data_IF_130671090767
#
_entry.id   IF_130671090767
#
_cell.length_a   1.000
_cell.length_b   1.000
_cell.length_c   1.000
_cell.angle_alpha   90.00
_cell.angle_beta   90.00
_cell.angle_gamma   90.00
#
_symmetry.space_group_name_H-M   'P 1'
#
loop_
_entity.id
_entity.type
_entity.pdbx_description
1 polymer ?
#
# COMPACT_ATOMS: atom_id res chain seq x y z
N UNK A 1 -23.47 11.24 7.14
CA UNK A 1 -23.21 11.18 5.61
C UNK A 1 -22.19 10.10 5.41
N UNK A 2 -22.06 9.07 5.45
CA UNK A 2 -20.70 8.26 6.01
C UNK A 2 -20.90 6.79 4.53
N UNK A 3 -21.44 7.07 4.07
CA UNK A 3 -21.88 5.98 3.30
C UNK A 3 -21.88 6.03 1.74
N UNK A 4 -20.88 6.53 0.70
CA UNK A 4 -21.00 5.96 -0.29
C UNK A 4 -19.82 6.11 -1.64
N UNK A 5 -19.06 5.65 -1.52
CA UNK A 5 -17.62 5.28 -1.87
C UNK A 5 -17.11 3.76 -2.54
N UNK A 6 -17.84 3.22 -2.27
CA UNK A 6 -17.89 1.68 -2.85
C UNK A 6 -18.34 1.32 -3.91
N UNK A 7 -18.56 1.73 -4.90
CA UNK A 7 -19.48 1.52 -6.07
C UNK A 7 -18.73 2.31 -7.38
N UNK A 8 -18.80 1.10 -8.78
CA UNK A 8 -18.54 1.38 -9.62
C UNK A 8 -16.67 1.75 -10.10
N UNK A 9 -16.44 0.40 -10.83
CA UNK A 9 -16.95 0.39 -12.08
C UNK A 9 -15.89 -1.06 -12.73
N UNK A 10 -17.21 -1.75 -13.06
CA UNK A 10 -16.64 -2.80 -13.86
C UNK A 10 -17.23 -2.43 -15.23
N UNK A 11 -16.59 -3.11 -16.83
CA UNK A 11 -16.95 -3.17 -17.99
C UNK A 11 -16.43 -2.27 -19.02
N UNK A 12 -15.65 -2.90 -19.97
CA UNK A 12 -15.44 -2.40 -21.56
C UNK A 12 -13.73 -3.05 -21.67
N UNK A 13 -13.71 -3.82 -22.35
CA UNK A 13 -14.55 -4.52 -24.11
C UNK A 13 -13.84 -3.26 -24.99
N UNK A 14 -12.78 -3.60 -25.47
CA UNK A 14 -12.25 -3.30 -26.83
C UNK A 14 -11.09 -4.32 -27.53
N UNK A 15 -11.36 -4.64 -28.68
CA UNK A 15 -10.22 -5.50 -29.87
C UNK A 15 -8.78 -4.59 -29.68
N UNK A 16 -7.97 -5.14 -30.09
CA UNK A 16 -7.05 -4.66 -31.14
C UNK A 16 -6.23 -5.98 -31.68
N UNK A 17 -6.65 -6.27 -33.29
CA UNK A 17 -5.58 -6.68 -34.18
C UNK A 17 -4.33 -5.11 -34.19
N UNK A 18 -3.28 -6.00 -34.91
CA UNK A 18 -2.09 -5.02 -35.37
C UNK A 18 -0.92 -5.15 -35.04
N UNK A 19 -0.89 -6.62 -35.79
CA UNK A 19 0.87 -6.24 -35.92
C UNK A 19 1.48 -5.43 -37.04
N UNK A 20 2.24 -4.58 -36.89
CA UNK A 20 3.50 -4.52 -37.90
C UNK A 20 5.17 -3.78 -37.36
N UNK A 21 5.85 -4.47 -37.90
CA UNK A 21 7.23 -4.13 -37.50
C UNK A 21 8.07 -3.12 -38.09
N UNK A 22 9.52 -3.20 -37.74
CA UNK A 22 10.26 -2.18 -39.27
C UNK A 22 10.65 -1.06 -38.70
N UNK A 23 11.87 -1.12 -37.18
CA UNK A 23 12.61 -0.05 -37.66
C UNK A 23 13.29 1.01 -37.98
N UNK A 24 14.33 1.69 -37.34
CA UNK A 24 15.49 2.23 -37.91
C UNK A 24 15.93 3.89 -37.99
N UNK A 25 16.93 4.08 -37.55
CA UNK A 25 17.56 5.35 -37.82
C UNK A 25 17.67 6.56 -36.84
N UNK A 26 18.90 6.65 -35.92
CA UNK A 26 19.40 7.58 -35.65
C UNK A 26 20.46 8.12 -36.95
N UNK A 27 20.68 9.69 -37.42
CA UNK A 27 21.99 10.21 -36.08
C UNK A 27 21.76 11.88 -36.02
N UNK A 28 23.01 11.83 -35.19
CA UNK A 28 23.93 12.75 -35.02
C UNK A 28 23.55 14.83 -34.76
N UNK A 29 24.14 14.87 -33.60
CA UNK A 29 24.88 16.10 -33.20
C UNK A 29 24.94 17.39 -33.97
N UNK A 30 24.88 18.69 -33.41
CA UNK A 30 25.90 19.69 -33.78
C UNK A 30 25.95 20.37 -32.31
N UNK A 31 27.49 20.88 -31.95
CA UNK A 31 27.84 21.69 -31.09
C UNK A 31 27.45 23.29 -31.68
N UNK A 32 27.05 24.42 -30.42
CA UNK A 32 27.62 25.69 -30.62
C UNK A 32 27.40 26.30 -29.80
N UNK A 33 28.51 26.82 -29.44
CA UNK A 33 29.39 27.92 -28.45
C UNK A 33 29.01 29.05 -28.47
N UNK A 34 28.49 29.54 -27.77
CA UNK A 34 29.12 31.73 -27.28
C UNK A 34 28.59 31.92 -26.14
N UNK A 35 30.00 33.02 -25.92
CA UNK A 35 30.46 33.09 -24.55
C UNK A 35 29.33 33.95 -24.39
N UNK A 36 29.68 34.88 -22.91
CA UNK A 36 29.40 36.21 -22.35
C UNK A 36 29.02 37.50 -22.90
N UNK A 37 29.01 38.70 -22.16
CA UNK A 37 29.69 39.46 -21.04
C UNK A 37 29.09 39.70 -19.66
N UNK A 38 30.22 39.90 -19.02
CA UNK A 38 29.60 40.50 -17.55
C UNK A 38 30.21 42.24 -18.25
N UNK A 39 29.20 42.73 -17.22
CA UNK A 39 29.16 44.62 -16.50
C UNK A 39 28.33 44.37 -14.90
N UNK A 40 29.74 45.12 -14.11
CA UNK A 40 29.48 45.43 -12.55
C UNK A 40 29.26 46.61 -13.03
N UNK A 41 29.25 47.85 -11.60
CA UNK A 41 28.71 48.11 -10.77
C UNK A 41 28.37 49.37 -10.66
N UNK A 42 27.46 49.83 -9.49
CA UNK A 42 27.42 51.26 -8.72
C UNK A 42 26.80 51.05 -7.53
N UNK A 43 27.03 51.95 -6.75
CA UNK A 43 27.43 51.93 -5.38
C UNK A 43 26.50 52.96 -4.40
N UNK A 44 26.09 53.09 -3.25
CA UNK A 44 25.34 53.96 -2.02
C UNK A 44 23.83 54.45 -2.43
N UNK A 45 23.62 54.87 -1.26
CA UNK A 45 23.89 55.28 -0.22
C UNK A 45 22.96 55.34 1.44
N UNK A 46 23.61 55.58 2.60
CA UNK A 46 22.64 55.71 3.47
C UNK A 46 21.77 56.49 3.97
N UNK A 47 20.77 55.44 5.24
CA UNK A 47 20.85 56.79 6.69
C UNK A 47 18.93 56.47 6.96
N UNK A 48 19.10 56.65 8.49
CA UNK A 48 18.24 55.87 9.23
C UNK A 48 16.66 56.52 10.04
N UNK A 49 15.89 55.94 10.47
CA UNK A 49 15.09 56.86 11.72
C UNK A 49 14.63 55.58 12.44
N UNK A 50 14.89 55.71 13.98
CA UNK A 50 14.62 54.74 14.63
C UNK A 50 13.24 55.53 15.30
N UNK A 51 12.45 55.21 16.31
CA UNK A 51 12.10 55.07 17.32
C UNK A 51 10.49 54.42 17.53
N UNK A 52 10.38 52.90 18.22
CA UNK A 52 9.93 52.62 19.31
C UNK A 52 8.61 52.56 20.27
N UNK A 53 8.12 51.50 20.26
CA UNK A 53 7.36 51.23 21.17
C UNK A 53 5.64 51.79 21.28
N UNK A 54 4.64 50.71 21.18
CA UNK A 54 3.72 50.69 22.67
C UNK A 54 2.76 49.21 22.40
N UNK A 55 2.13 48.50 23.26
CA UNK A 55 1.32 47.88 23.74
C UNK A 55 0.91 46.43 23.00
N UNK A 56 1.36 45.20 23.20
CA UNK A 56 0.14 44.74 24.27
C UNK A 56 -1.38 43.99 23.79
N UNK A 57 -1.63 43.44 23.32
CA UNK A 57 -2.50 42.44 23.14
C UNK A 57 -2.64 40.80 22.58
N UNK A 58 -2.64 39.87 23.51
CA UNK A 58 -2.80 38.78 23.89
C UNK A 58 -4.60 38.11 23.22
N UNK A 59 -4.89 36.93 22.40
CA UNK A 59 -6.06 36.46 22.60
C UNK A 59 -6.03 35.41 23.21
N UNK A 60 -7.04 34.68 23.36
CA UNK A 60 -6.97 33.64 24.16
C UNK A 60 -6.62 32.23 23.65
N UNK A 61 -6.38 30.93 24.60
CA UNK A 61 -5.76 29.85 23.00
C UNK A 61 -7.30 28.78 23.25
N UNK A 62 -7.21 28.91 22.08
CA UNK A 62 -8.35 27.88 21.58
C UNK A 62 -7.57 26.90 20.39
N UNK A 63 -7.39 26.07 21.01
CA UNK A 63 -7.83 24.92 19.96
C UNK A 63 -6.41 24.33 19.17
N UNK A 64 -5.57 24.36 19.12
CA UNK A 64 -4.52 23.85 18.31
C UNK A 64 -4.13 22.73 18.47
N UNK A 65 -5.23 21.98 17.24
CA UNK A 65 -4.50 20.56 17.03
C UNK A 65 -5.16 20.50 15.38
N UNK A 66 -5.61 20.90 14.43
CA UNK A 66 -6.04 20.75 13.21
C UNK A 66 -5.73 21.19 12.39
N UNK A 67 -4.78 22.40 12.48
CA UNK A 67 -4.20 23.07 11.48
C UNK A 67 -2.77 23.23 10.51
N UNK A 68 -2.56 22.09 11.62
CA UNK A 68 -0.64 21.39 10.78
C UNK A 68 -1.19 20.90 9.71
N UNK A 69 -1.82 19.84 9.84
CA UNK A 69 -2.14 18.56 8.57
C UNK A 69 -2.52 19.01 7.08
N UNK A 70 -3.31 20.19 7.17
CA UNK A 70 -3.78 21.11 5.54
C UNK A 70 -2.32 21.43 5.45
N UNK A 71 -1.57 22.24 6.18
CA UNK A 71 0.12 22.85 5.29
C UNK A 71 0.75 21.95 4.90
N UNK A 72 0.81 20.24 5.37
CA UNK A 72 1.65 19.34 4.80
C UNK A 72 2.01 18.96 3.52
N UNK A 73 0.69 19.09 3.22
CA UNK A 73 0.69 18.60 1.41
C UNK A 73 0.74 19.70 0.31
N UNK A 74 0.69 21.22 1.15
CA UNK A 74 0.94 22.59 0.19
C UNK A 74 2.11 22.97 0.04
N UNK A 75 3.26 22.35 0.87
CA UNK A 75 4.29 22.39 0.50
C UNK A 75 5.48 21.38 0.51
N UNK A 76 4.96 20.19 -0.08
CA UNK A 76 5.15 18.67 -0.51
C UNK A 76 4.33 17.80 -1.10
N UNK A 77 4.22 17.95 -2.27
CA UNK A 77 3.82 16.70 -2.66
C UNK A 77 3.92 15.07 -2.04
N UNK A 78 2.74 14.52 -1.64
CA UNK A 78 3.28 13.29 -1.43
C UNK A 78 3.81 12.22 -1.89
N UNK A 79 5.41 11.75 -1.07
CA UNK A 79 5.85 10.92 -2.01
C UNK A 79 5.46 9.48 -2.39
N UNK A 80 5.38 9.54 -3.56
CA UNK A 80 4.24 8.11 -4.39
C UNK A 80 5.12 7.06 -4.66
N UNK A 81 6.31 7.22 -4.51
CA UNK A 81 6.93 6.08 -5.00
C UNK A 81 6.80 4.50 -4.76
N UNK A 82 6.65 4.51 -3.66
CA UNK A 82 6.17 2.86 -3.28
C UNK A 82 4.99 2.95 -2.15
N UNK A 83 4.16 1.84 -1.98
CA UNK A 83 3.45 2.42 -0.39
C UNK A 83 3.71 2.58 0.76
N UNK A 84 4.69 2.23 1.10
CA UNK A 84 5.38 3.57 2.42
C UNK A 84 5.71 4.72 2.64
N UNK A 85 6.24 5.18 1.49
CA UNK A 85 6.24 6.50 1.81
C UNK A 85 5.26 7.65 1.58
N UNK A 86 3.77 6.93 0.70
CA UNK A 86 2.91 7.10 1.26
C UNK A 86 2.09 7.45 2.34
N UNK A 87 2.55 6.53 3.59
CA UNK A 87 2.33 6.87 4.93
C UNK A 87 3.59 7.77 5.68
N UNK A 88 3.88 8.79 5.48
CA UNK A 88 5.38 9.10 6.32
C UNK A 88 4.67 9.40 8.15
N UNK A 89 3.84 9.74 8.53
CA UNK A 89 3.47 9.85 9.85
C UNK A 89 3.49 8.43 10.90
N UNK A 90 2.76 7.08 10.24
CA UNK A 90 2.76 5.58 10.55
C UNK A 90 4.46 5.15 10.40
N UNK A 91 5.05 5.64 8.89
CA UNK A 91 6.08 4.87 8.65
C UNK A 91 6.90 5.83 8.02
N UNK A 92 7.56 6.52 9.23
CA UNK A 92 8.87 7.21 9.02
C UNK A 92 10.13 6.70 8.40
N UNK A 93 10.51 5.17 8.86
CA UNK A 93 11.44 4.90 8.16
C UNK A 93 11.43 3.84 7.03
N UNK A 94 10.02 4.12 6.05
CA UNK A 94 9.84 3.35 5.16
C UNK A 94 10.12 1.85 5.46
N UNK A 95 9.95 0.86 3.97
CA UNK A 95 9.78 -0.54 4.15
C UNK A 95 11.29 -1.36 4.58
N UNK A 96 10.83 -2.72 5.56
CA UNK A 96 11.98 -3.56 6.16
C UNK A 96 12.95 -3.33 5.36
N UNK A 97 13.89 -3.60 5.74
CA UNK A 97 14.75 -3.95 7.10
C UNK A 97 14.89 -2.53 8.14
N UNK A 98 15.29 -1.44 7.58
CA UNK A 98 14.58 0.01 8.17
C UNK A 98 13.56 0.06 8.80
N UNK A 99 12.36 -0.65 9.16
CA UNK A 99 11.44 -0.79 10.08
C UNK A 99 10.97 -2.18 10.02
N UNK A 100 10.40 -2.92 10.73
CA UNK A 100 9.51 -4.02 11.72
C UNK A 100 8.71 -4.19 9.95
N UNK A 101 8.23 -5.15 9.83
CA UNK A 101 6.70 -6.16 9.34
C UNK A 101 5.85 -5.52 10.03
N UNK A 102 5.68 -5.27 11.32
CA UNK A 102 4.37 -5.18 11.97
C UNK A 102 4.29 -3.56 11.95
N UNK A 103 2.65 -3.30 11.46
CA UNK A 103 2.18 -2.00 11.28
C UNK A 103 0.78 -2.40 12.47
N UNK A 104 1.06 -0.73 12.96
CA UNK A 104 -0.54 -0.70 13.93
C UNK A 104 -1.07 -0.49 12.82
N UNK A 105 -1.93 -0.92 12.13
CA UNK A 105 -3.33 -1.00 11.15
C UNK A 105 -4.51 0.56 12.07
N UNK A 106 -4.66 0.60 13.12
CA UNK A 106 -5.38 1.65 13.69
C UNK A 106 -4.36 2.76 13.37
N UNK A 107 -3.09 3.34 13.66
CA UNK A 107 -2.70 4.10 13.42
C UNK A 107 -2.40 4.44 11.46
N UNK A 108 -2.44 3.25 10.67
CA UNK A 108 -2.52 3.60 9.52
C UNK A 108 -3.53 4.41 8.76
N UNK A 109 -4.92 3.28 9.78
CA UNK A 109 -6.07 4.02 9.71
C UNK A 109 -6.57 5.34 9.43
N UNK A 110 -6.00 5.87 10.31
CA UNK A 110 -5.61 7.28 10.68
C UNK A 110 -5.49 8.07 10.02
N UNK A 111 -4.02 8.00 9.92
CA UNK A 111 -3.59 8.31 8.47
C UNK A 111 -3.88 8.53 7.04
N UNK A 112 -4.32 7.18 6.63
CA UNK A 112 -5.02 7.28 5.65
C UNK A 112 -6.26 8.24 5.01
N UNK A 113 -7.25 8.25 6.58
CA UNK A 113 -8.34 8.74 6.46
C UNK A 113 -8.49 10.13 6.47
N UNK A 114 -7.04 10.87 7.20
CA UNK A 114 -6.70 12.12 7.30
C UNK A 114 -5.80 12.69 5.67
N UNK A 115 -5.21 11.78 4.70
CA UNK A 115 -4.91 11.54 3.29
C UNK A 115 -6.06 12.05 2.32
N UNK A 116 -7.09 11.06 2.53
CA UNK A 116 -8.16 11.06 1.38
C UNK A 116 -9.20 12.10 2.14
N UNK A 117 -9.00 12.81 3.50
CA UNK A 117 -9.81 13.89 3.72
C UNK A 117 -9.08 15.31 2.48
N UNK A 118 -7.47 14.96 2.51
CA UNK A 118 -7.33 16.24 1.68
C UNK A 118 -7.23 16.51 0.33
N UNK A 119 -7.08 14.77 -0.49
CA UNK A 119 -7.16 14.53 -1.90
C UNK A 119 -8.52 14.08 -2.44
N UNK A 120 -10.08 14.21 -1.80
CA UNK A 120 -10.78 13.80 -1.91
C UNK A 120 -11.35 14.85 -3.71
N UNK A 121 -12.02 14.08 -4.34
CA UNK A 121 -11.82 14.25 -5.87
C UNK A 121 -13.21 15.83 -5.56
N UNK A 122 -14.13 15.45 -5.05
CA UNK A 122 -15.25 16.43 -4.85
C UNK A 122 -14.89 17.95 -4.50
N UNK A 123 -13.72 18.11 -3.82
CA UNK A 123 -12.82 19.19 -3.21
C UNK A 123 -12.32 20.44 -4.80
N UNK A 124 -12.26 19.35 -5.93
CA UNK A 124 -11.87 19.96 -7.30
C UNK A 124 -12.87 20.19 -8.18
N UNK A 125 -12.63 21.00 -8.96
CA UNK A 125 -13.52 21.60 -10.49
C UNK A 125 -12.93 20.21 -11.02
N UNK A 126 -13.92 20.27 -12.18
CA UNK A 126 -13.89 19.02 -13.21
C UNK A 126 -12.78 19.82 -13.98
N UNK A 127 -11.94 18.74 -14.43
CA UNK A 127 -10.56 19.04 -15.31
C UNK A 127 -9.11 18.53 -14.78
N UNK A 128 -7.65 18.53 -14.61
CA UNK A 128 -7.03 18.34 -14.68
C UNK A 128 -6.37 18.03 -13.25
N UNK A 129 -7.32 18.76 -12.28
CA UNK A 129 -6.84 19.42 -10.85
C UNK A 129 -7.46 17.89 -10.28
N UNK A 130 -8.73 17.67 -10.63
CA UNK A 130 -9.62 16.68 -10.26
C UNK A 130 -8.58 15.48 -10.85
N UNK A 131 -8.50 15.25 -12.07
CA UNK A 131 -8.07 13.62 -12.44
C UNK A 131 -6.71 13.42 -11.36
N UNK A 132 -5.60 14.77 -11.62
CA UNK A 132 -4.89 14.57 -10.45
C UNK A 132 -5.70 14.18 -8.83
N UNK A 133 -6.30 14.73 -8.43
CA UNK A 133 -6.86 13.84 -7.12
C UNK A 133 -7.36 12.88 -7.04
N UNK A 134 -8.47 12.50 -8.38
CA UNK A 134 -8.67 10.91 -8.18
C UNK A 134 -7.29 9.78 -8.46
N UNK A 135 -6.80 10.22 -9.67
CA UNK A 135 -5.32 9.14 -8.83
C UNK A 135 -4.86 9.32 -8.03
N UNK A 136 -4.38 10.19 -7.23
CA UNK A 136 -3.92 10.28 -5.87
C UNK A 136 -4.76 9.62 -4.90
N UNK A 137 -5.94 9.43 -4.79
CA UNK A 137 -7.07 9.32 -3.98
C UNK A 137 -6.71 7.79 -4.16
N UNK A 138 -6.66 7.09 -5.35
CA UNK A 138 -6.55 5.54 -6.00
C UNK A 138 -5.70 5.00 -5.28
N UNK A 139 -4.14 5.86 -5.62
CA UNK A 139 -2.90 5.55 -5.21
C UNK A 139 -2.88 5.12 -3.42
N UNK A 140 -3.67 6.36 -2.76
CA UNK A 140 -3.55 5.85 -1.41
C UNK A 140 -4.75 4.85 -1.04
N UNK A 141 -5.46 4.44 -1.96
CA UNK A 141 -6.77 3.01 -1.40
C UNK A 141 -5.62 2.12 -1.96
N UNK A 142 -5.26 1.87 -2.79
CA UNK A 142 -3.97 0.41 -3.30
C UNK A 142 -3.15 0.54 -2.15
N UNK A 143 -2.50 1.46 -1.44
CA UNK A 143 -1.56 1.76 -0.49
C UNK A 143 -2.03 1.11 0.95
N UNK A 144 -2.87 2.01 1.00
CA UNK A 144 -3.73 1.33 2.10
C UNK A 144 -4.19 0.11 2.38
N UNK A 145 -5.05 -0.33 1.62
CA UNK A 145 -5.43 -2.20 0.96
C UNK A 145 -4.39 -3.02 1.49
N UNK A 146 -3.03 -2.73 0.35
CA UNK A 146 -1.98 -3.33 0.68
C UNK A 146 -1.18 -3.30 1.98
N UNK A 147 -1.20 -2.91 2.59
CA UNK A 147 0.04 -2.25 3.47
C UNK A 147 -0.92 -3.01 5.18
N UNK A 148 -2.46 -2.93 4.81
CA UNK A 148 -3.18 -3.09 6.12
C UNK A 148 -3.67 -4.36 6.14
N UNK A 149 -3.40 -5.48 4.91
CA UNK A 149 -3.19 -6.77 5.45
C UNK A 149 -1.68 -7.31 5.55
N UNK A 150 -1.98 -8.38 6.16
CA UNK A 150 -0.44 -9.14 6.20
C UNK A 150 0.11 -10.21 4.98
N UNK A 151 -0.66 -10.64 4.37
CA UNK A 151 -0.59 -11.73 3.30
C UNK A 151 -0.02 -10.63 1.91
N UNK A 152 -0.74 -9.37 1.95
CA UNK A 152 -1.01 -8.42 0.71
C UNK A 152 0.15 -7.59 0.99
N UNK A 153 0.60 -7.04 2.06
CA UNK A 153 2.28 -6.85 2.45
C UNK A 153 3.02 -7.32 2.49
N UNK A 154 3.26 -8.51 2.32
CA UNK A 154 4.48 -9.22 2.06
C UNK A 154 4.47 -9.81 1.14
N UNK A 155 3.21 -9.44 0.12
CA UNK A 155 3.43 -10.23 -1.42
C UNK A 155 4.19 -8.95 -2.05
N UNK A 156 3.94 -7.29 -1.47
CA UNK A 156 4.29 -6.41 -2.30
C UNK A 156 5.57 -6.13 -1.63
N UNK A 157 5.87 -7.22 -0.62
CA UNK A 157 7.15 -6.63 -0.39
C UNK A 157 8.11 -7.44 -0.75
N UNK A 158 7.90 -8.98 -1.33
CA UNK A 158 8.57 -9.78 -2.04
C UNK A 158 8.58 -9.26 -3.43
N UNK A 159 7.44 -8.43 -4.15
CA UNK A 159 7.58 -8.52 -5.52
C UNK A 159 9.03 -6.98 -5.45
N UNK A 160 8.42 -5.99 -4.55
CA UNK A 160 9.23 -4.75 -4.83
C UNK A 160 10.46 -5.02 -4.26
N UNK A 161 11.41 -5.07 -3.35
CA UNK A 161 12.69 -5.51 -3.01
C UNK A 161 13.43 -6.45 -3.37
N UNK A 162 12.58 -7.96 -4.11
CA UNK A 162 13.42 -9.18 -4.10
C UNK A 162 12.71 -9.26 -5.73
N UNK A 163 12.15 -8.52 -6.41
CA UNK A 163 11.20 -8.94 -7.83
C UNK A 163 10.84 -10.47 -7.73
N UNK A 164 10.09 -11.31 -6.90
CA UNK A 164 9.35 -12.39 -6.29
C UNK A 164 7.83 -12.24 -5.88
N UNK A 165 7.59 -12.29 -7.37
CA UNK A 165 6.22 -12.66 -7.56
C UNK A 165 5.57 -13.82 -6.96
N UNK A 166 4.88 -13.90 -5.79
CA UNK A 166 4.51 -15.35 -5.36
C UNK A 166 3.05 -15.56 -5.69
N UNK A 167 2.53 -14.49 -6.30
CA UNK A 167 0.78 -15.17 -6.98
C UNK A 167 0.82 -15.30 -8.17
N UNK A 168 2.00 -15.22 -8.88
CA UNK A 168 2.30 -15.65 -10.12
C UNK A 168 2.63 -17.65 -9.97
N UNK A 169 1.76 -18.12 -11.13
CA UNK A 169 1.98 -19.40 -11.44
C UNK A 169 3.13 -20.22 -11.36
N UNK A 170 4.53 -19.14 -12.16
CA UNK A 170 5.94 -19.30 -12.03
C UNK A 170 6.71 -19.52 -10.77
N UNK A 171 6.01 -18.74 -10.04
CA UNK A 171 6.46 -18.09 -8.74
C UNK A 171 6.25 -19.26 -7.65
N UNK A 172 4.93 -19.93 -7.78
CA UNK A 172 4.77 -20.81 -7.52
C UNK A 172 5.02 -22.13 -7.38
N UNK A 173 5.54 -22.53 -8.83
CA UNK A 173 6.32 -23.64 -9.35
C UNK A 173 7.91 -23.63 -9.18
N UNK A 174 8.33 -21.96 -8.64
CA UNK A 174 9.51 -22.05 -8.78
C UNK A 174 10.34 -22.14 -6.98
N UNK A 175 8.99 -21.80 -6.01
CA UNK A 175 9.52 -22.23 -4.46
C UNK A 175 8.03 -23.45 -4.23
N UNK A 176 9.68 -24.66 -3.72
CA UNK A 176 8.60 -26.08 -3.66
C UNK A 176 7.85 -25.99 -2.29
N UNK A 177 6.98 -26.09 -2.17
CA UNK A 177 5.63 -26.39 -1.84
C UNK A 177 5.99 -27.34 -0.25
N UNK A 178 6.01 -26.60 0.91
CA UNK A 178 6.23 -27.33 2.26
C UNK A 178 5.02 -28.51 2.37
N UNK A 179 5.94 -30.01 2.20
CA UNK A 179 4.91 -31.19 2.70
C UNK A 179 4.11 -31.31 3.62
N UNK A 180 4.69 -30.94 4.96
CA UNK A 180 4.18 -30.40 6.21
C UNK A 180 3.10 -29.87 5.78
N UNK A 181 2.84 -28.51 5.06
CA UNK A 181 1.90 -27.63 5.35
C UNK A 181 0.46 -27.88 4.13
N UNK A 182 1.08 -29.08 3.05
CA UNK A 182 0.34 -29.87 2.07
C UNK A 182 -0.80 -30.82 3.22
N UNK A 183 -0.32 -31.52 3.99
CA UNK A 183 -1.01 -32.44 4.58
C UNK A 183 -1.61 -31.59 5.50
N UNK A 184 -1.24 -30.65 6.18
CA UNK A 184 -2.45 -30.09 7.07
C UNK A 184 -3.60 -29.18 6.05
N UNK A 185 -3.00 -28.88 4.93
CA UNK A 185 -4.39 -28.63 4.43
C UNK A 185 -5.40 -29.12 3.87
N UNK A 186 -4.91 -30.91 3.40
CA UNK A 186 -5.75 -31.79 3.07
C UNK A 186 -6.30 -32.16 4.35
N UNK A 187 -5.51 -32.37 5.50
CA UNK A 187 -6.55 -32.76 6.98
C UNK A 187 -7.52 -31.41 6.81
N UNK A 188 -7.19 -30.60 7.22
CA UNK A 188 -8.47 -29.46 7.42
C UNK A 188 -9.39 -29.43 6.62
N UNK A 189 -9.29 -29.76 5.29
CA UNK A 189 -10.24 -29.52 4.05
C UNK A 189 -11.15 -31.01 4.27
N UNK A 190 -10.48 -32.08 4.69
CA UNK A 190 -11.66 -33.36 5.11
C UNK A 190 -12.17 -32.71 6.15
N UNK A 191 -11.99 -32.18 7.29
CA UNK A 191 -12.40 -32.01 8.12
C UNK A 191 -13.75 -30.87 7.91
N UNK A 192 -13.01 -30.32 6.91
CA UNK A 192 -14.51 -28.87 6.24
C UNK A 192 -15.78 -29.76 5.87
N UNK A 193 -15.33 -30.75 5.10
CA UNK A 193 -16.57 -31.42 4.70
C UNK A 193 -16.89 -32.53 5.54
N UNK A 194 -16.34 -33.05 6.30
CA UNK A 194 -17.28 -33.67 7.03
C UNK A 194 -17.86 -33.32 8.29
N UNK A 195 -17.38 -32.03 8.31
CA UNK A 195 -18.34 -30.91 9.30
C UNK A 195 -19.83 -31.01 9.37
N UNK A 196 -20.49 -31.11 10.29
CA UNK A 196 -22.36 -31.81 10.40
C UNK A 196 -23.09 -30.62 10.70
N UNK A 197 -22.14 -29.63 11.86
CA UNK A 197 -22.82 -28.85 12.58
C UNK A 197 -21.86 -27.62 12.88
N UNK A 198 -22.50 -26.35 12.66
CA UNK A 198 -21.68 -24.98 13.02
C UNK A 198 -20.40 -25.00 14.23
N UNK A 199 -20.87 -25.87 14.84
CA UNK A 199 -19.80 -25.66 16.60
C UNK A 199 -18.17 -26.03 16.01
N UNK A 200 -18.59 -27.38 15.26
CA UNK A 200 -16.96 -28.12 14.48
C UNK A 200 -16.85 -27.09 13.57
N UNK A 201 -17.44 -26.15 12.96
CA UNK A 201 -16.91 -25.33 11.91
C UNK A 201 -16.20 -24.06 12.92
N UNK A 202 -16.84 -23.31 14.12
CA UNK A 202 -16.71 -22.80 14.89
C UNK A 202 -15.22 -22.50 15.66
N UNK A 203 -14.84 -24.21 15.70
CA UNK A 203 -13.73 -24.81 16.22
C UNK A 203 -12.55 -24.34 14.95
N UNK A 204 -13.04 -25.11 14.27
CA UNK A 204 -11.87 -24.75 12.31
C UNK A 204 -11.73 -23.46 12.60
N UNK A 205 -12.62 -22.25 12.15
CA UNK A 205 -12.33 -21.02 12.44
C UNK A 205 -10.94 -20.67 13.50
N UNK A 206 -11.57 -20.86 14.79
CA UNK A 206 -10.50 -20.71 15.66
C UNK A 206 -9.64 -20.67 15.68
N UNK A 207 -8.80 -22.09 15.16
CA UNK A 207 -8.17 -23.17 14.79
C UNK A 207 -7.17 -22.39 13.45
N UNK A 208 -7.49 -22.31 13.01
CA UNK A 208 -7.29 -22.06 11.64
C UNK A 208 -6.72 -20.06 11.95
N UNK A 209 -7.32 -19.27 12.61
CA UNK A 209 -6.91 -17.83 13.07
C UNK A 209 -5.54 -17.91 14.08
N UNK A 210 -5.67 -19.39 15.03
CA UNK A 210 -4.44 -19.36 15.50
C UNK A 210 -3.41 -19.47 13.97
N UNK A 211 -3.38 -20.45 13.40
CA UNK A 211 -2.37 -20.96 12.51
C UNK A 211 -2.04 -19.47 11.66
N UNK A 212 -3.03 -18.78 11.28
CA UNK A 212 -2.81 -17.60 10.76
C UNK A 212 -1.77 -16.72 11.76
N UNK A 213 -1.87 -16.44 12.75
CA UNK A 213 -1.35 -15.26 14.04
C UNK A 213 0.17 -15.43 13.81
N UNK A 214 -0.01 -17.19 14.01
CA UNK A 214 1.39 -17.81 14.35
C UNK A 214 2.31 -17.91 12.68
N UNK A 215 1.68 -17.51 12.00
CA UNK A 215 2.11 -17.71 10.34
C UNK A 215 2.77 -16.34 10.16
N UNK A 216 1.82 -15.17 10.33
CA UNK A 216 2.01 -13.54 10.29
C UNK A 216 3.51 -13.70 11.35
N UNK A 217 3.68 -13.95 12.31
CA UNK A 217 4.16 -13.41 13.27
C UNK A 217 5.49 -13.71 12.29
N UNK A 218 5.50 -15.45 12.19
CA UNK A 218 7.04 -16.17 11.72
C UNK A 218 7.74 -15.57 10.37
N UNK A 219 6.63 -14.91 9.62
CA UNK A 219 6.86 -14.30 8.18
C UNK A 219 7.54 -12.91 8.81
N UNK A 220 7.08 -12.38 9.55
CA UNK A 220 7.62 -10.97 9.76
C UNK A 220 8.86 -11.20 10.20
N UNK A 221 8.76 -11.75 11.30
CA UNK A 221 10.74 -12.38 11.95
C UNK A 221 11.40 -12.26 10.48
N UNK A 222 10.81 -12.81 9.63
CA UNK A 222 11.58 -13.97 8.57
C UNK A 222 11.94 -12.16 7.70
N UNK A 223 11.07 -11.43 7.34
CA UNK A 223 11.48 -10.28 7.02
C UNK A 223 12.10 -9.40 7.31
N UNK A 224 12.09 -9.36 8.59
CA UNK A 224 13.09 -8.03 9.93
C UNK A 224 14.24 -8.94 9.87
N UNK A 225 14.91 -9.70 9.76
CA UNK A 225 15.77 -10.29 9.69
C UNK A 225 16.48 -10.61 8.00
N UNK A 226 15.34 -10.65 7.03
CA UNK A 226 16.08 -10.63 5.57
C UNK A 226 15.94 -11.76 4.99
N UNK A 227 15.73 -12.97 5.88
CA UNK A 227 15.91 -14.01 5.38
C UNK A 227 14.40 -14.46 4.36
N UNK A 228 14.69 -13.94 2.77
CA UNK A 228 13.95 -13.90 1.47
C UNK A 228 13.55 -15.36 1.52
N UNK A 229 13.88 -16.53 1.49
CA UNK A 229 13.38 -17.69 1.49
C UNK A 229 12.48 -18.05 2.09
N UNK A 230 12.66 -17.85 3.14
CA UNK A 230 12.00 -18.15 4.78
C UNK A 230 10.72 -17.26 4.70
N UNK A 231 10.51 -15.99 4.21
CA UNK A 231 9.60 -15.19 4.18
C UNK A 231 8.71 -15.47 2.98
N UNK A 232 9.48 -16.03 1.79
CA UNK A 232 8.70 -16.54 0.60
C UNK A 232 7.74 -18.09 0.92
N UNK A 233 8.37 -19.09 2.12
CA UNK A 233 8.08 -20.48 2.65
C UNK A 233 6.28 -20.11 3.03
N UNK A 234 6.67 -18.62 4.59
CA UNK A 234 5.65 -18.39 4.90
C UNK A 234 4.44 -17.48 4.47
N UNK A 235 4.89 -16.71 3.40
CA UNK A 235 3.89 -16.22 2.46
C UNK A 235 2.97 -17.11 1.67
N UNK A 236 3.41 -18.21 1.18
CA UNK A 236 3.10 -19.51 0.64
C UNK A 236 1.88 -19.73 1.60
N UNK A 237 2.44 -20.89 2.54
CA UNK A 237 2.03 -21.17 3.81
C UNK A 237 0.63 -20.28 4.14
N UNK A 238 1.23 -19.03 4.36
CA UNK A 238 -0.29 -18.22 4.83
C UNK A 238 -1.54 -18.05 3.84
N UNK A 239 -1.16 -18.23 2.71
CA UNK A 239 -1.90 -18.11 0.99
C UNK A 239 -3.24 -19.45 1.45
N UNK A 240 -2.67 -20.42 1.89
CA UNK A 240 -3.43 -21.87 2.27
C UNK A 240 -3.89 -21.17 3.19
N UNK A 241 -3.93 -20.63 4.57
CA UNK A 241 -4.62 -20.51 5.75
C UNK A 241 -5.35 -19.53 4.93
N UNK A 242 -5.25 -18.46 4.20
CA UNK A 242 -6.83 -17.40 3.84
C UNK A 242 -7.65 -18.71 3.25
N UNK A 243 -7.35 -19.13 1.86
CA UNK A 243 -8.32 -20.12 1.04
C UNK A 243 -9.16 -20.45 2.25
N UNK A 244 -8.60 -20.90 3.65
CA UNK A 244 -9.45 -22.33 4.15
C UNK A 244 -10.07 -21.43 5.08
N UNK A 245 -9.84 -19.97 5.97
CA UNK A 245 -10.84 -19.69 5.95
C UNK A 245 -11.68 -18.94 5.08
N UNK A 246 -11.55 -18.92 3.78
CA UNK A 246 -12.65 -18.18 2.82
C UNK A 246 -13.54 -19.54 2.53
N UNK A 247 -12.90 -20.94 2.72
CA UNK A 247 -13.61 -22.10 3.13
C UNK A 247 -15.13 -22.13 4.19
N UNK A 248 -14.47 -22.03 5.04
CA UNK A 248 -15.00 -22.03 6.47
C UNK A 248 -15.59 -21.02 6.63
N UNK A 249 -15.63 -20.18 5.76
CA UNK A 249 -16.74 -18.57 5.68
C UNK A 249 -18.13 -19.08 4.62
N UNK A 250 -17.66 -19.62 3.71
CA UNK A 250 -18.78 -19.97 2.39
C UNK A 250 -19.41 -21.73 3.18
N UNK A 251 -19.01 -22.23 4.16
CA UNK A 251 -19.44 -23.26 4.53
C UNK A 251 -20.82 -22.97 4.74
N UNK A 252 -21.90 -24.07 4.28
CA UNK A 252 -23.47 -24.10 4.82
C UNK A 252 -23.48 -25.68 5.13
N UNK A 253 -24.29 -25.69 6.06
CA UNK A 253 -24.92 -27.02 6.73
C UNK A 253 -25.69 -28.04 5.58
N UNK A 254 -25.40 -28.99 4.62
CA UNK A 254 -26.11 -29.65 3.64
C UNK A 254 -25.48 -29.38 2.46
N UNK A 255 -24.39 -28.39 2.38
CA UNK A 255 -24.01 -28.21 0.42
C UNK A 255 -23.12 -29.28 0.43
N UNK A 256 -22.85 -29.71 -0.60
CA UNK A 256 -22.08 -30.28 -1.30
C UNK A 256 -20.31 -29.25 -1.45
N UNK A 257 -19.78 -29.20 -0.51
CA UNK A 257 -18.50 -28.29 -0.75
C UNK A 257 -17.35 -28.75 -2.24
N UNK A 258 -17.82 -28.66 -2.94
CA UNK A 258 -16.64 -28.62 -4.16
C UNK A 258 -15.36 -27.66 -4.16
N UNK A 259 -14.45 -28.12 -3.25
CA UNK A 259 -12.99 -27.78 -3.91
C UNK A 259 -12.30 -27.64 -4.37
N UNK A 260 -12.58 -26.38 -5.81
CA UNK A 260 -11.77 -26.76 -6.80
C UNK A 260 -9.65 -26.59 -6.67
N UNK A 261 -9.33 -27.40 -6.73
CA UNK A 261 -8.33 -28.13 -7.08
C UNK A 261 -7.00 -27.19 -8.12
#
# INVERSE_FOLDING_TARGET
MLLSVLACLDTGGNDKDGGDGVHCSQPNADTILIKGPTLRPAASVLTPVRTLTTSSANPPPSSASSADDSTFFAAQPPDISNHYTIFPKTLPQGPPPASSFDISVPNLRREFLALQGLVHPDKYPSGAAKQRAEALSARINDAYRTLSDPLSRAQYLLAFQHGIDVTSEDGAKRHPQDPETLMQVLEIQEAIEEAQDEATILELKTENEERVRHTVRALGEAIDRGDVDEAVRKCVRLRFWYNIRDALREWEPGKEIRLVH
#
